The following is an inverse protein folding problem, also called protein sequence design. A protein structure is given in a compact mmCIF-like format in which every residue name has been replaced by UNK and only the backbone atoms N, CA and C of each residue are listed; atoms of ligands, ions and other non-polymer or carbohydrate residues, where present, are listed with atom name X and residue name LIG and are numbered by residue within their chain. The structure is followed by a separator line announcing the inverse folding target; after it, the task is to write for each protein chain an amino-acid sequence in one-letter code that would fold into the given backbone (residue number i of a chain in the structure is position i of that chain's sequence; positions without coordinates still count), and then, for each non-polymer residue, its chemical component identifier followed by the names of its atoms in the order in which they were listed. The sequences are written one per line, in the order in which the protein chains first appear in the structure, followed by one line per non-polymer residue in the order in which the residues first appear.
data_IF_151209360003
#
_entry.id   IF_151209360003
#
_cell.length_a   1.000
_cell.length_b   1.000
_cell.length_c   1.000
_cell.angle_alpha   90.00
_cell.angle_beta   90.00
_cell.angle_gamma   90.00
#
_symmetry.space_group_name_H-M   'P 1'
#
loop_
_entity.id
_entity.type
_entity.pdbx_description
1 polymer ?
#
# COMPACT_ATOMS: atom_id res chain seq x y z
N UNK A 1 -42.92 8.59 26.48
CA UNK A 1 -42.28 9.15 25.22
C UNK A 1 -40.98 8.48 25.19
N UNK A 2 -41.07 6.91 23.91
CA UNK A 2 -39.85 6.54 24.37
C UNK A 2 -38.58 6.86 22.99
N UNK A 3 -37.49 7.61 23.46
CA UNK A 3 -36.32 7.94 23.09
C UNK A 3 -35.65 6.98 22.79
N UNK A 4 -36.03 6.48 21.39
CA UNK A 4 -34.70 5.62 20.56
C UNK A 4 -33.26 6.23 20.32
N UNK A 5 -32.57 5.45 21.26
CA UNK A 5 -31.29 5.89 20.86
C UNK A 5 -30.47 5.06 19.50
N UNK A 6 -30.95 5.96 18.66
CA UNK A 6 -30.12 5.55 17.56
C UNK A 6 -28.54 5.32 17.68
N UNK A 7 -27.88 4.47 18.54
CA UNK A 7 -26.55 3.73 18.62
C UNK A 7 -25.88 4.15 16.84
N UNK A 8 -25.19 4.83 16.30
CA UNK A 8 -24.53 5.22 15.31
C UNK A 8 -23.27 4.06 15.41
N UNK A 9 -23.27 3.26 15.17
CA UNK A 9 -22.27 1.96 15.20
C UNK A 9 -21.14 3.02 13.87
N UNK A 10 -20.65 3.41 14.75
CA UNK A 10 -18.89 3.46 13.79
C UNK A 10 -18.47 2.46 13.86
N UNK A 11 -18.62 1.69 12.54
CA UNK A 11 -18.19 0.85 12.52
C UNK A 11 -16.60 0.88 12.17
N UNK A 12 -15.59 1.36 12.92
CA UNK A 12 -14.50 1.13 12.52
C UNK A 12 -14.09 0.91 11.89
N UNK A 13 -13.34 1.15 10.52
CA UNK A 13 -12.92 1.58 9.59
C UNK A 13 -11.46 0.53 10.12
N UNK A 14 -11.72 -1.02 9.04
CA UNK A 14 -10.89 -1.62 9.59
C UNK A 14 -9.39 -1.67 10.31
N UNK A 15 -9.12 -1.44 11.08
CA UNK A 15 -7.55 -1.42 11.01
C UNK A 15 -6.62 -2.70 11.82
N UNK A 16 -7.11 -3.23 10.59
CA UNK A 16 -6.48 -4.98 10.51
C UNK A 16 -4.76 -5.13 10.36
N UNK A 17 -4.66 -3.87 9.62
CA UNK A 17 -2.97 -4.03 9.11
C UNK A 17 -2.06 -4.10 10.29
N UNK A 18 -2.25 -3.44 11.83
CA UNK A 18 -1.54 -3.04 12.95
C UNK A 18 -1.57 -4.39 13.79
N UNK A 19 -2.11 -5.26 13.41
CA UNK A 19 -3.09 -6.23 14.47
C UNK A 19 -2.75 -7.85 14.21
N UNK A 20 -2.40 -7.99 12.55
CA UNK A 20 -3.01 -9.22 11.73
C UNK A 20 -1.61 -9.85 11.07
N UNK A 21 -0.43 -10.33 11.98
CA UNK A 21 0.64 -10.73 10.94
C UNK A 21 0.19 -12.14 9.98
N UNK A 22 -1.10 -12.17 10.12
CA UNK A 22 -1.86 -13.08 8.98
C UNK A 22 -1.47 -12.34 7.63
N UNK A 23 -1.40 -12.98 6.23
CA UNK A 23 -1.58 -12.54 5.16
C UNK A 23 -3.28 -12.44 4.96
N UNK A 24 -3.46 -10.78 5.15
CA UNK A 24 -5.06 -10.15 4.55
C UNK A 24 -5.39 -9.93 2.75
N UNK A 25 -3.95 -10.76 2.02
CA UNK A 25 -3.90 -10.13 0.81
C UNK A 25 -4.31 -11.39 -0.03
N UNK A 26 -4.84 -12.14 -1.13
CA UNK A 26 -5.12 -12.56 -2.49
C UNK A 26 -3.76 -12.73 -3.19
N UNK A 27 -4.07 -11.45 -3.96
CA UNK A 27 -2.96 -11.11 -5.01
C UNK A 27 -2.65 -9.95 -4.63
N UNK A 28 -1.01 -9.36 -5.52
CA UNK A 28 -0.14 -8.77 -5.39
C UNK A 28 0.13 -7.98 -6.56
N UNK A 29 -0.11 -7.15 -7.05
CA UNK A 29 0.25 -6.37 -8.53
C UNK A 29 1.38 -5.18 -8.31
N UNK A 30 2.54 -4.97 -9.45
CA UNK A 30 3.39 -4.31 -9.64
C UNK A 30 2.92 -3.13 -10.43
N UNK A 31 2.33 -1.89 -10.36
CA UNK A 31 2.06 -0.92 -11.39
C UNK A 31 3.48 0.26 -11.39
N UNK A 32 3.83 -0.20 -12.55
CA UNK A 32 4.38 0.73 -13.25
C UNK A 32 3.88 2.33 -14.03
N UNK A 33 4.23 3.49 -13.29
CA UNK A 33 4.08 4.61 -13.65
C UNK A 33 5.19 5.48 -13.94
N UNK A 34 5.65 6.23 -15.32
CA UNK A 34 6.77 6.67 -15.37
C UNK A 34 6.46 7.12 -16.93
N UNK A 35 7.41 7.59 -17.12
CA UNK A 35 7.88 8.21 -18.22
C UNK A 35 9.32 7.51 -18.88
N UNK A 36 9.86 6.94 -19.96
CA UNK A 36 11.23 6.91 -20.46
C UNK A 36 12.18 6.64 -19.41
N UNK A 37 11.94 8.18 -19.08
CA UNK A 37 13.28 8.10 -18.07
C UNK A 37 13.41 8.03 -16.38
N UNK A 38 12.06 7.84 -16.10
CA UNK A 38 11.78 7.93 -14.74
C UNK A 38 10.86 6.96 -14.11
N UNK A 39 11.33 5.65 -14.29
CA UNK A 39 10.22 4.69 -13.33
C UNK A 39 9.59 4.57 -12.46
N UNK A 40 8.46 4.97 -12.10
CA UNK A 40 7.69 5.02 -10.26
C UNK A 40 7.55 3.44 -10.71
N UNK A 41 7.51 2.96 -9.78
CA UNK A 41 6.64 1.44 -9.01
C UNK A 41 5.87 1.61 -8.23
N UNK A 42 4.31 1.39 -8.09
CA UNK A 42 3.88 1.26 -6.98
C UNK A 42 3.21 0.12 -6.73
N UNK A 43 2.90 -0.77 -5.66
CA UNK A 43 2.18 -2.36 -5.22
C UNK A 43 1.15 -1.92 -4.50
N UNK A 44 0.15 -2.92 -5.33
CA UNK A 44 -1.14 -3.03 -4.88
C UNK A 44 -1.24 -4.27 -4.16
N UNK A 45 -2.17 -4.27 -3.30
CA UNK A 45 -2.69 -5.45 -2.62
C UNK A 45 -4.16 -5.75 -3.05
N UNK A 46 -4.86 -7.17 -3.74
CA UNK A 46 -5.65 -7.16 -4.55
C UNK A 46 -6.93 -5.77 -5.01
N UNK A 47 -5.76 -5.16 -5.56
CA UNK A 47 -6.45 -3.91 -6.01
C UNK A 47 -5.90 -2.65 -5.46
N UNK A 48 -5.83 -2.67 -4.13
CA UNK A 48 -5.70 -1.78 -3.42
C UNK A 48 -4.40 -0.94 -3.30
N UNK A 49 -3.85 0.67 -3.51
CA UNK A 49 -2.21 0.94 -3.27
C UNK A 49 -2.01 0.89 -2.32
N UNK A 50 -0.62 -0.26 -1.87
CA UNK A 50 -0.05 -0.26 -0.59
C UNK A 50 0.42 1.49 -0.33
N UNK A 51 0.30 2.30 1.29
CA UNK A 51 0.31 2.91 2.05
C UNK A 51 1.12 2.84 2.82
N UNK A 52 2.82 3.74 2.86
CA UNK A 52 3.23 4.25 4.18
C UNK A 52 2.44 4.32 5.38
N UNK A 53 3.30 4.13 6.51
CA UNK A 53 2.67 4.37 8.05
C UNK A 53 1.86 5.57 8.01
N UNK A 54 2.73 6.85 7.33
CA UNK A 54 1.81 8.11 7.09
C UNK A 54 1.44 8.52 6.49
N UNK A 55 0.13 7.48 5.34
CA UNK A 55 -0.48 7.51 4.83
C UNK A 55 -0.67 7.83 2.95
N UNK A 56 0.70 7.93 2.74
CA UNK A 56 1.35 8.11 1.50
C UNK A 56 1.55 6.90 0.65
N UNK A 57 1.19 7.16 -0.69
CA UNK A 57 1.55 5.58 -1.77
C UNK A 57 2.30 5.30 -1.57
N UNK A 58 2.80 4.14 -1.61
CA UNK A 58 4.16 3.64 -1.51
C UNK A 58 4.92 3.81 -2.97
N UNK A 59 6.03 4.40 -3.13
CA UNK A 59 6.66 4.68 -4.42
C UNK A 59 8.04 3.98 -4.42
N UNK A 60 8.42 3.37 -5.42
CA UNK A 60 9.94 2.90 -5.61
C UNK A 60 10.35 3.57 -7.05
N UNK A 61 11.42 4.47 -6.62
CA UNK A 61 12.22 4.88 -7.54
C UNK A 61 13.43 4.17 -8.63
N UNK A 62 12.89 3.75 -9.92
CA UNK A 62 14.75 3.11 -10.34
C UNK A 62 15.53 4.25 -10.97
N UNK A 63 16.62 4.48 -10.33
CA UNK A 63 17.51 5.32 -11.16
C UNK A 63 18.75 4.22 -11.58
N UNK A 64 18.47 4.30 -13.28
CA UNK A 64 19.41 3.75 -14.33
C UNK A 64 21.08 3.39 -13.87
N UNK A 65 21.36 3.73 -12.58
CA UNK A 65 22.62 3.66 -12.19
C UNK A 65 22.69 2.37 -11.13
N UNK A 66 22.95 1.06 -11.93
CA UNK A 66 23.25 0.12 -11.36
C UNK A 66 24.92 -0.65 -11.42
N UNK A 67 26.13 0.05 -11.16
CA UNK A 67 27.21 -0.36 -11.03
C UNK A 67 27.43 -1.73 -10.42
N UNK A 68 27.68 -2.73 -11.40
CA UNK A 68 28.04 -3.57 -10.96
C UNK A 68 29.88 -3.50 -10.63
N UNK A 69 30.47 -3.79 -9.79
CA UNK A 69 31.75 -4.13 -9.07
C UNK A 69 32.05 -5.54 -9.21
N UNK A 70 32.50 -6.39 -10.35
CA UNK A 70 32.98 -7.24 -10.58
C UNK A 70 34.46 -7.33 -9.66
N UNK A 71 34.32 -7.52 -8.12
CA UNK A 71 35.30 -7.86 -7.64
C UNK A 71 36.12 -8.99 -8.12
N UNK A 72 37.03 -9.35 -8.86
CA UNK A 72 37.94 -10.46 -9.32
C UNK A 72 38.72 -11.06 -8.58
#
# INVERSE_FOLDING_TARGET
MFARFVSRRFTASSASALTKRRRFYKVVDVVEEGTSDSKVFKVALDGRMLKTQGGNVLKFFASSSFEYTEDS
#
